data_IF_468126513810
#
_entry.id   IF_468126513810
#
_cell.length_a   1.000
_cell.length_b   1.000
_cell.length_c   1.000
_cell.angle_alpha   90.00
_cell.angle_beta   90.00
_cell.angle_gamma   90.00
#
_symmetry.space_group_name_H-M   'P 1'
#
loop_
_entity.id
_entity.type
_entity.pdbx_description
1 polymer ?
#
# COMPACT_ATOMS: atom_id res chain seq x y z
N UNK A 1 6.01 12.12 20.95
CA UNK A 1 5.14 12.94 19.89
C UNK A 1 5.93 13.20 18.16
N UNK A 2 6.82 12.50 17.92
CA UNK A 2 8.15 12.54 16.78
C UNK A 2 7.75 11.23 16.24
N UNK A 3 6.84 10.66 16.30
CA UNK A 3 6.48 9.44 15.44
C UNK A 3 5.25 9.75 14.37
N UNK A 4 5.29 10.69 14.06
CA UNK A 4 4.31 11.65 13.16
C UNK A 4 4.19 11.95 11.85
N UNK A 5 5.92 11.99 11.54
CA UNK A 5 6.61 12.67 10.31
C UNK A 5 7.12 11.97 9.23
N UNK A 6 6.55 10.96 9.71
CA UNK A 6 7.28 9.71 8.11
C UNK A 6 6.29 10.22 7.02
N UNK A 7 6.84 10.44 6.05
CA UNK A 7 6.27 10.58 4.66
C UNK A 7 5.58 9.55 4.13
N UNK A 8 4.52 9.40 4.74
CA UNK A 8 3.61 8.39 3.80
C UNK A 8 3.59 8.51 2.68
N UNK A 9 4.52 7.77 2.06
CA UNK A 9 4.29 8.18 0.36
C UNK A 9 3.08 7.54 -0.33
N UNK A 10 1.70 8.16 -0.05
CA UNK A 10 0.44 8.44 -0.66
C UNK A 10 0.82 8.31 -1.84
N UNK A 11 0.41 7.28 -2.51
CA UNK A 11 0.86 6.83 -3.66
C UNK A 11 -0.37 5.90 -4.53
N UNK A 12 -1.09 6.40 -5.18
CA UNK A 12 -2.34 5.32 -5.98
C UNK A 12 -1.61 4.52 -7.03
N UNK A 13 -1.96 3.39 -6.80
CA UNK A 13 -1.24 2.50 -7.92
C UNK A 13 -1.89 2.79 -9.43
N UNK A 14 -0.65 2.84 -10.12
CA UNK A 14 -1.63 3.26 -11.73
C UNK A 14 -1.91 2.15 -12.12
N UNK A 15 -1.65 0.58 -11.93
CA UNK A 15 -2.34 -0.36 -12.70
C UNK A 15 -3.74 -0.05 -11.95
N UNK A 16 -4.18 -0.40 -10.93
CA UNK A 16 -5.08 -0.26 -10.42
C UNK A 16 -6.27 0.54 -10.89
N UNK A 17 -5.84 1.86 -10.69
CA UNK A 17 -6.79 2.89 -11.15
C UNK A 17 -6.76 2.59 -12.77
N UNK A 18 -6.25 2.50 -13.74
CA UNK A 18 -6.75 2.30 -15.04
C UNK A 18 -7.55 0.99 -15.07
N UNK A 19 -7.78 -0.31 -14.24
CA UNK A 19 -8.47 -0.92 -14.51
C UNK A 19 -9.76 -0.96 -13.94
N UNK A 20 -10.02 -0.15 -12.58
CA UNK A 20 -11.10 0.15 -12.22
C UNK A 20 -12.14 1.54 -13.14
N UNK A 21 -11.07 2.45 -13.81
CA UNK A 21 -11.50 3.82 -14.62
C UNK A 21 -12.15 2.49 -15.81
N UNK A 22 -11.56 1.60 -16.44
CA UNK A 22 -11.76 0.91 -17.51
C UNK A 22 -13.68 0.26 -16.85
N UNK A 23 -13.97 -0.47 -15.75
CA UNK A 23 -15.01 -0.85 -15.45
C UNK A 23 -16.07 -0.24 -15.38
N UNK A 24 -15.43 1.10 -14.93
CA UNK A 24 -16.17 2.07 -14.76
C UNK A 24 -16.89 2.88 -16.23
N UNK A 25 -15.85 2.87 -16.85
CA UNK A 25 -16.66 3.47 -18.12
C UNK A 25 -17.34 2.48 -19.36
N UNK A 26 -16.72 0.97 -19.30
CA UNK A 26 -17.63 0.03 -19.93
C UNK A 26 -18.94 -0.19 -19.48
N UNK A 27 -19.15 0.12 -17.58
CA UNK A 27 -20.59 -0.06 -17.14
C UNK A 27 -21.26 1.01 -17.20
N UNK A 28 -20.99 2.17 -17.56
CA UNK A 28 -21.29 3.67 -17.73
C UNK A 28 -21.95 3.53 -19.70
N UNK A 29 -21.09 2.90 -20.30
CA UNK A 29 -21.19 2.90 -21.56
C UNK A 29 -22.65 1.96 -21.66
N UNK A 30 -22.56 0.53 -21.20
CA UNK A 30 -23.78 -0.60 -21.38
C UNK A 30 -24.78 0.05 -20.42
N UNK A 31 -24.74 0.64 -19.46
CA UNK A 31 -25.70 1.44 -18.92
C UNK A 31 -26.80 2.29 -19.52
N UNK A 32 -26.01 3.16 -20.00
CA UNK A 32 -27.03 4.55 -20.86
C UNK A 32 -27.60 3.57 -22.52
N UNK A 33 -26.53 2.60 -23.16
CA UNK A 33 -27.06 1.73 -24.27
C UNK A 33 -28.15 1.10 -23.77
N UNK A 34 -28.31 0.26 -22.66
CA UNK A 34 -29.44 -0.75 -22.43
C UNK A 34 -30.59 0.62 -21.85
N UNK A 35 -30.44 1.69 -21.30
CA UNK A 35 -31.59 2.56 -20.73
C UNK A 35 -31.91 3.23 -22.51
N UNK A 36 -31.44 3.50 -23.14
CA UNK A 36 -31.93 4.05 -24.32
C UNK A 36 -32.70 2.60 -25.58
N UNK A 37 -31.82 1.69 -25.39
CA UNK A 37 -32.73 1.07 -26.65
C UNK A 37 -33.32 -0.25 -25.79
N UNK A 38 -33.65 -0.37 -24.44
CA UNK A 38 -33.72 -1.82 -23.97
C UNK A 38 -35.02 -1.08 -23.44
N UNK A 39 -35.05 0.22 -22.16
CA UNK A 39 -35.42 0.25 -21.73
C UNK A 39 -36.96 1.66 -22.04
N UNK A 40 -36.48 2.05 -23.70
CA UNK A 40 -36.97 3.39 -24.18
C UNK A 40 -37.05 4.91 -23.12
N UNK A 41 -35.83 4.69 -22.61
CA UNK A 41 -35.59 6.09 -21.25
C UNK A 41 -35.33 6.89 -22.56
N UNK A 42 -35.99 8.41 -22.66
CA UNK A 42 -35.50 9.66 -23.35
C UNK A 42 -34.68 10.47 -22.55
N UNK A 43 -33.69 10.68 -23.24
CA UNK A 43 -32.57 11.61 -22.45
C UNK A 43 -31.65 11.90 -23.15
N UNK A 44 -31.28 12.91 -23.06
CA UNK A 44 -29.78 13.37 -24.66
C UNK A 44 -28.60 12.60 -24.97
N UNK A 45 -28.85 11.11 -25.54
CA UNK A 45 -28.35 10.19 -25.03
C UNK A 45 -27.05 10.29 -26.53
N UNK A 46 -26.76 11.14 -27.49
CA UNK A 46 -25.35 11.86 -28.10
C UNK A 46 -24.35 12.01 -27.06
N UNK A 47 -25.49 13.38 -26.47
CA UNK A 47 -24.53 14.01 -25.32
C UNK A 47 -24.00 13.26 -24.45
N UNK A 48 -24.72 12.09 -23.87
CA UNK A 48 -23.78 11.16 -22.72
C UNK A 48 -23.59 10.64 -23.24
N UNK A 49 -23.59 10.09 -24.34
CA UNK A 49 -22.47 9.01 -25.03
C UNK A 49 -20.98 9.95 -25.23
N UNK A 50 -20.88 11.14 -25.73
CA UNK A 50 -20.11 12.19 -25.91
C UNK A 50 -19.04 12.28 -24.38
N UNK A 51 -20.13 12.28 -23.01
CA UNK A 51 -18.97 12.36 -21.57
C UNK A 51 -18.45 10.64 -21.69
N UNK A 52 -19.20 9.68 -21.87
CA UNK A 52 -18.41 8.68 -21.69
C UNK A 52 -17.11 8.33 -22.78
N UNK A 53 -17.08 9.09 -23.99
CA UNK A 53 -16.21 8.57 -24.62
C UNK A 53 -14.80 10.32 -24.19
N UNK A 54 -15.79 10.86 -23.32
CA UNK A 54 -14.46 12.01 -22.73
C UNK A 54 -13.64 11.22 -21.59
N UNK A 55 -14.38 10.59 -20.90
CA UNK A 55 -13.75 9.35 -19.88
C UNK A 55 -12.70 8.78 -20.19
N UNK A 56 -12.94 7.89 -21.65
CA UNK A 56 -11.94 7.11 -22.64
C UNK A 56 -11.31 7.68 -23.06
N UNK A 57 -10.98 8.78 -23.43
CA UNK A 57 -10.29 9.48 -23.85
C UNK A 57 -8.87 10.17 -22.74
N UNK A 58 -9.64 10.09 -22.12
CA UNK A 58 -8.98 10.89 -20.37
C UNK A 58 -8.21 9.68 -19.84
N UNK A 59 -8.81 8.33 -20.12
CA UNK A 59 -7.81 6.87 -19.57
C UNK A 59 -7.02 6.80 -20.52
N UNK A 60 -7.22 7.10 -21.41
CA UNK A 60 -5.89 6.51 -23.00
C UNK A 60 -5.00 7.46 -22.72
N UNK A 61 -5.33 9.04 -22.28
CA UNK A 61 -4.11 9.52 -22.04
C UNK A 61 -3.35 9.18 -20.85
N UNK A 62 -4.14 8.55 -19.73
CA UNK A 62 -3.32 8.23 -18.49
C UNK A 62 -2.44 7.07 -18.80
N UNK A 63 -2.72 6.49 -20.19
CA UNK A 63 -2.13 5.11 -19.87
C UNK A 63 -0.53 5.35 -21.10
N UNK A 64 -0.98 6.56 -21.68
CA UNK A 64 -0.05 6.68 -22.75
C UNK A 64 1.28 7.62 -22.28
N UNK A 65 1.04 8.67 -21.62
CA UNK A 65 1.98 9.30 -20.87
C UNK A 65 2.16 9.11 -19.18
N UNK A 66 1.81 8.44 -19.01
CA UNK A 66 2.41 8.00 -17.46
C UNK A 66 2.26 6.94 -17.15
N UNK A 67 3.73 6.40 -17.07
CA UNK A 67 4.58 5.36 -17.20
C UNK A 67 5.14 5.07 -16.05
N UNK A 68 4.88 5.86 -14.78
CA UNK A 68 5.26 5.09 -13.52
C UNK A 68 4.32 4.08 -12.80
N UNK A 69 5.02 2.85 -12.23
CA UNK A 69 3.94 2.12 -11.74
C UNK A 69 2.49 3.24 -9.89
N UNK A 70 3.48 4.07 -9.94
CA UNK A 70 2.71 4.86 -8.79
C UNK A 70 2.43 6.14 -9.03
N UNK A 71 1.39 6.62 -9.16
CA UNK A 71 1.03 8.22 -9.41
C UNK A 71 1.23 9.09 -8.32
N UNK A 72 1.87 10.24 -8.51
CA UNK A 72 1.86 11.02 -7.56
C UNK A 72 0.41 11.78 -7.35
N UNK A 73 0.41 12.35 -5.94
CA UNK A 73 -0.65 12.67 -5.52
C UNK A 73 -1.28 13.88 -6.12
N UNK A 74 -0.79 14.96 -6.90
CA UNK A 74 -0.97 16.03 -7.48
C UNK A 74 -1.63 15.28 -8.80
N UNK A 75 -1.21 13.90 -9.19
CA UNK A 75 -1.58 13.56 -10.57
C UNK A 75 -3.02 12.82 -10.55
N UNK A 76 -3.15 12.01 -9.04
CA UNK A 76 -3.88 11.24 -9.02
C UNK A 76 -5.34 12.44 -8.49
N UNK A 77 -5.12 13.22 -8.03
CA UNK A 77 -6.20 14.56 -7.66
C UNK A 77 -6.97 14.74 -8.89
N UNK A 78 -5.66 15.37 -10.00
CA UNK A 78 -6.28 15.90 -10.91
C UNK A 78 -7.91 14.83 -12.08
N UNK A 79 -6.86 13.51 -11.86
CA UNK A 79 -7.78 12.45 -13.00
C UNK A 79 -9.22 11.96 -11.56
N UNK A 80 -8.91 11.83 -10.52
CA UNK A 80 -10.39 11.94 -9.45
C UNK A 80 -11.22 13.16 -10.08
N UNK A 81 -10.79 14.40 -9.98
CA UNK A 81 -11.44 15.34 -10.23
C UNK A 81 -12.28 15.09 -11.37
N UNK A 82 -11.69 14.88 -12.83
CA UNK A 82 -12.13 14.89 -13.65
C UNK A 82 -13.19 13.65 -14.30
N UNK A 83 -13.00 12.56 -12.98
CA UNK A 83 -14.06 11.50 -13.08
C UNK A 83 -15.50 11.78 -12.19
N UNK A 84 -15.06 13.24 -11.07
CA UNK A 84 -16.35 13.44 -10.26
C UNK A 84 -17.03 14.03 -11.57
N UNK A 85 -16.88 15.26 -12.19
CA UNK A 85 -16.95 16.18 -13.11
C UNK A 85 -17.61 15.42 -14.26
N UNK A 86 -16.79 14.37 -14.68
CA UNK A 86 -17.63 13.38 -15.81
C UNK A 86 -18.84 12.89 -15.07
N UNK A 87 -18.98 12.02 -14.15
CA UNK A 87 -19.89 11.48 -13.17
C UNK A 87 -21.00 12.70 -13.34
N UNK A 88 -20.65 13.71 -12.62
CA UNK A 88 -21.42 14.90 -12.71
C UNK A 88 -22.12 15.43 -13.96
N UNK A 89 -21.44 15.63 -15.13
CA UNK A 89 -22.48 15.46 -16.00
C UNK A 89 -23.21 14.97 -16.84
N UNK A 90 -22.60 13.18 -16.58
CA UNK A 90 -23.50 12.23 -17.27
C UNK A 90 -24.91 11.98 -16.35
N UNK A 91 -24.94 12.34 -15.29
CA UNK A 91 -25.97 12.70 -14.29
C UNK A 91 -26.82 13.60 -14.35
N UNK A 92 -26.09 14.98 -14.79
CA UNK A 92 -27.42 15.98 -15.24
C UNK A 92 -27.69 15.63 -16.64
N UNK A 93 -27.23 15.05 -17.41
CA UNK A 93 -27.87 14.75 -18.75
C UNK A 93 -28.98 13.36 -18.44
N UNK A 94 -28.91 12.77 -17.43
CA UNK A 94 -29.95 11.19 -17.44
C UNK A 94 -30.81 11.48 -15.77
N UNK A 95 -31.30 12.60 -15.59
CA UNK A 95 -32.16 12.58 -14.70
C UNK A 95 -31.75 13.12 -13.41
N UNK A 96 -30.34 13.48 -13.08
CA UNK A 96 -29.56 13.86 -11.85
C UNK A 96 -30.24 13.36 -10.84
N UNK A 97 -30.62 13.60 -9.60
CA UNK A 97 -30.91 13.25 -8.22
C UNK A 97 -31.35 12.03 -8.27
N UNK A 98 -32.46 12.14 -9.21
CA UNK A 98 -33.16 10.83 -9.35
C UNK A 98 -32.83 9.64 -9.88
N UNK A 99 -31.26 10.19 -10.80
CA UNK A 99 -31.00 8.70 -11.46
C UNK A 99 -30.56 7.26 -10.09
N UNK A 100 -31.18 6.18 -10.77
CA UNK A 100 -30.86 5.30 -9.49
C UNK A 100 -29.41 4.89 -9.43
N UNK A 101 -28.47 5.36 -10.58
CA UNK A 101 -27.03 5.22 -10.50
C UNK A 101 -26.33 6.51 -9.83
N UNK A 102 -26.72 7.08 -9.37
CA UNK A 102 -26.26 8.11 -8.45
C UNK A 102 -25.06 7.76 -7.48
N UNK A 103 -25.47 6.92 -6.71
CA UNK A 103 -24.55 6.19 -5.78
C UNK A 103 -23.34 6.22 -6.08
N UNK A 104 -23.05 6.23 -7.57
CA UNK A 104 -21.45 5.55 -8.15
C UNK A 104 -20.67 7.24 -7.92
N UNK A 105 -21.85 8.68 -7.91
CA UNK A 105 -20.92 9.80 -7.44
C UNK A 105 -20.13 9.92 -6.26
N UNK A 106 -20.34 8.66 -5.41
CA UNK A 106 -19.37 9.03 -4.04
C UNK A 106 -17.99 8.55 -4.51
N UNK A 107 -18.05 7.23 -5.44
CA UNK A 107 -16.90 6.38 -5.87
C UNK A 107 -15.40 7.33 -5.79
N UNK A 108 -15.58 8.34 -6.21
CA UNK A 108 -13.67 8.67 -6.62
C UNK A 108 -13.42 9.31 -5.25
N UNK A 109 -14.38 9.78 -4.62
CA UNK A 109 -13.86 10.23 -3.47
C UNK A 109 -13.43 9.45 -2.24
N UNK A 110 -14.64 8.22 -2.22
CA UNK A 110 -13.82 7.06 -1.06
C UNK A 110 -12.77 6.58 -1.63
N UNK A 111 -12.69 6.36 -3.03
CA UNK A 111 -11.08 5.74 -3.45
C UNK A 111 -9.65 6.82 -3.11
N UNK A 112 -10.13 8.17 -3.34
CA UNK A 112 -9.72 8.78 -2.68
C UNK A 112 -8.89 8.98 -1.34
N UNK A 113 -9.73 8.70 -0.63
CA UNK A 113 -9.82 8.43 1.30
C UNK A 113 -8.82 7.12 1.43
N UNK A 114 -8.28 6.21 0.51
CA UNK A 114 -7.74 5.18 0.54
C UNK A 114 -6.73 5.42 0.29
N UNK A 115 -6.13 6.39 -0.91
CA UNK A 115 -4.51 6.49 -1.62
C UNK A 115 -4.18 7.82 -1.58
N UNK A 116 -5.17 9.13 -1.21
CA UNK A 116 -4.62 10.32 -1.64
C UNK A 116 -3.93 11.30 0.26
N UNK A 117 -3.49 12.13 0.34
CA UNK A 117 -2.89 12.62 1.13
C UNK A 117 -4.79 13.55 1.75
N UNK A 118 -4.82 13.76 3.38
CA UNK A 118 -5.92 14.48 4.24
C UNK A 118 -6.31 15.66 2.83
N UNK A 119 -5.44 16.44 3.00
CA UNK A 119 -5.84 17.35 2.47
C UNK A 119 -6.46 17.32 1.17
N UNK A 120 -6.02 16.92 0.06
CA UNK A 120 -6.22 16.41 -1.61
C UNK A 120 -7.49 15.61 -0.95
N UNK A 121 -7.59 14.47 -0.43
CA UNK A 121 -9.15 14.02 0.01
C UNK A 121 -9.83 14.86 0.39
N UNK A 122 -10.08 16.11 1.01
CA UNK A 122 -11.10 16.35 1.73
C UNK A 122 -11.73 17.82 0.51
N UNK A 123 -10.77 18.13 0.04
CA UNK A 123 -11.12 18.77 -0.89
C UNK A 123 -12.05 17.85 -2.29
N UNK A 124 -11.75 17.15 -2.66
CA UNK A 124 -12.32 15.87 -3.35
C UNK A 124 -14.16 15.50 -2.77
N UNK A 125 -13.99 15.40 -1.46
CA UNK A 125 -15.22 15.09 -0.33
C UNK A 125 -15.85 16.20 -0.68
N UNK A 126 -15.59 17.67 -0.79
CA UNK A 126 -16.03 18.72 -0.31
C UNK A 126 -16.59 18.91 -2.66
N UNK A 127 -15.83 18.63 -3.86
CA UNK A 127 -16.30 18.73 -4.50
C UNK A 127 -17.41 17.48 -5.24
N UNK A 128 -17.12 16.59 -4.91
CA UNK A 128 -18.72 15.70 -4.68
C UNK A 128 -19.78 16.02 -3.76
N UNK A 129 -20.02 16.77 -2.84
CA UNK A 129 -20.47 17.28 -1.81
C UNK A 129 -21.26 18.52 -3.08
N UNK A 130 -20.76 19.42 -3.07
CA UNK A 130 -21.24 19.91 -3.93
C UNK A 130 -22.32 19.52 -5.24
N UNK A 131 -21.52 19.08 -6.12
CA UNK A 131 -22.11 18.00 -7.12
C UNK A 131 -23.41 17.40 -6.72
N UNK A 132 -23.36 16.79 -5.63
CA UNK A 132 -24.70 16.35 -5.25
C UNK A 132 -25.71 17.53 -5.01
N UNK A 133 -25.13 18.24 -4.55
CA UNK A 133 -26.26 19.55 -4.16
C UNK A 133 -26.47 20.01 -5.60
N UNK A 134 -25.49 20.29 -6.33
CA UNK A 134 -25.96 21.02 -7.70
C UNK A 134 -26.92 19.92 -8.42
N UNK A 135 -27.00 19.01 -8.42
CA UNK A 135 -28.05 17.67 -9.27
C UNK A 135 -28.89 17.91 -8.41
N UNK A 136 -29.01 18.10 -7.38
CA UNK A 136 -30.40 17.91 -6.79
C UNK A 136 -31.49 19.03 -7.07
N UNK A 137 -30.94 20.30 -7.13
CA UNK A 137 -31.36 21.35 -8.20
C UNK A 137 -31.49 21.36 -9.69
N UNK A 138 -30.60 21.07 -10.48
CA UNK A 138 -30.22 21.63 -11.69
C UNK A 138 -29.84 20.02 -12.82
N UNK A 139 -30.57 19.49 -13.45
CA UNK A 139 -30.60 18.17 -14.07
C UNK A 139 -31.15 18.51 -15.35
N UNK A 140 -31.45 18.40 -16.44
CA UNK A 140 -31.72 18.13 -17.64
C UNK A 140 -33.62 16.66 -16.93
N UNK A 141 -34.30 17.38 -17.88
CA UNK A 141 -35.61 16.48 -17.34
C UNK A 141 -35.81 15.25 -18.55
N UNK A 142 -36.04 13.95 -17.72
CA UNK A 142 -35.82 13.19 -18.60
C UNK A 142 -37.34 12.31 -18.48
N UNK A 143 -37.40 12.07 -19.79
CA UNK A 143 -39.50 11.60 -20.30
C UNK A 143 -39.07 10.03 -19.33
N UNK A 144 -39.61 9.61 -18.48
CA UNK A 144 -39.82 8.38 -17.79
C UNK A 144 -40.98 7.32 -18.81
N UNK A 145 -40.71 6.56 -19.44
CA UNK A 145 -41.96 5.56 -19.78
C UNK A 145 -43.10 4.89 -18.98
N UNK A 146 -43.13 5.18 -17.94
CA UNK A 146 -43.44 5.26 -16.91
C UNK A 146 -44.44 6.24 -16.62
N UNK A 147 -45.87 6.88 -15.97
CA UNK A 147 -46.81 7.65 -15.86
C UNK A 147 -46.10 9.00 -14.82
N UNK A 148 -46.01 9.84 -15.69
CA UNK A 148 -45.50 11.01 -14.98
C UNK A 148 -45.70 11.21 -13.25
N UNK A 149 -44.60 11.85 -12.46
CA UNK A 149 -44.79 12.75 -11.59
C UNK A 149 -45.89 12.68 -10.35
N UNK A 150 -46.60 12.20 -10.70
CA UNK A 150 -47.44 11.65 -9.26
C UNK A 150 -47.05 10.47 -8.70
N UNK A 151 -45.91 9.71 -8.52
CA UNK A 151 -45.99 8.65 -7.55
C UNK A 151 -44.57 8.76 -7.41
N UNK A 152 -43.44 10.13 -7.48
CA UNK A 152 -42.42 10.59 -6.69
C UNK A 152 -42.92 11.02 -6.01
N UNK A 153 -43.19 11.07 -4.52
CA UNK A 153 -43.36 11.88 -3.60
C UNK A 153 -42.36 12.75 -2.78
N UNK A 154 -43.20 14.27 -2.84
CA UNK A 154 -41.61 15.26 -2.25
C UNK A 154 -40.53 15.05 -1.18
N UNK A 155 -40.86 13.50 -0.86
CA UNK A 155 -40.10 13.47 -0.06
C UNK A 155 -38.65 12.66 -0.32
N UNK A 156 -39.00 12.43 -1.49
CA UNK A 156 -37.55 11.76 -2.36
C UNK A 156 -36.84 13.19 -2.91
N UNK A 157 -37.10 13.88 -3.31
CA UNK A 157 -36.34 14.89 -3.52
C UNK A 157 -34.83 15.19 -2.95
N UNK A 158 -35.73 15.29 -1.24
CA UNK A 158 -34.62 15.70 -0.04
C UNK A 158 -33.99 14.37 0.31
N UNK A 159 -35.02 13.61 0.66
CA UNK A 159 -34.33 12.15 1.23
C UNK A 159 -33.55 11.41 0.12
N UNK A 160 -33.09 11.71 -0.73
CA UNK A 160 -32.18 10.75 -1.64
C UNK A 160 -31.05 11.70 -1.42
N UNK A 161 -31.04 13.10 -2.01
CA UNK A 161 -29.35 14.08 -1.26
C UNK A 161 -29.42 14.01 0.22
N UNK A 162 -30.02 13.61 1.27
CA UNK A 162 -29.59 13.27 2.45
C UNK A 162 -29.13 11.74 2.70
N UNK A 163 -29.75 11.06 1.99
CA UNK A 163 -29.22 9.75 2.27
C UNK A 163 -27.41 9.87 1.79
N UNK A 164 -27.40 10.33 0.58
CA UNK A 164 -26.13 10.47 -0.47
C UNK A 164 -25.25 11.23 0.31
N UNK A 165 -25.53 12.23 1.00
CA UNK A 165 -24.61 13.23 1.59
C UNK A 165 -24.15 12.13 3.46
N UNK A 166 -25.23 11.55 3.58
CA UNK A 166 -24.85 10.85 4.81
C UNK A 166 -23.40 9.69 4.58
N UNK A 167 -23.86 8.91 3.41
CA UNK A 167 -23.15 7.45 3.22
C UNK A 167 -21.65 8.28 2.57
N UNK A 168 -21.59 9.68 1.62
CA UNK A 168 -21.03 10.39 1.37
C UNK A 168 -19.85 10.76 2.46
N UNK A 169 -19.85 11.03 3.71
CA UNK A 169 -19.25 11.57 4.90
C UNK A 169 -19.08 9.88 5.59
N UNK A 170 -19.58 9.42 5.94
CA UNK A 170 -20.10 8.13 6.44
C UNK A 170 -18.92 7.21 5.59
N UNK A 171 -19.07 6.89 4.30
CA UNK A 171 -17.72 5.72 3.51
C UNK A 171 -16.56 6.54 3.62
N UNK A 172 -16.30 7.61 3.69
CA UNK A 172 -14.95 8.10 3.44
C UNK A 172 -14.26 8.04 5.08
N UNK A 173 -15.16 8.99 6.22
CA UNK A 173 -14.48 8.25 7.60
C UNK A 173 -14.52 6.92 7.35
N UNK A 174 -15.15 5.91 7.22
CA UNK A 174 -14.53 4.43 7.20
C UNK A 174 -13.31 4.00 6.63
N UNK A 175 -13.42 4.89 4.73
CA UNK A 175 -12.63 4.52 4.01
C UNK A 175 -10.76 4.99 4.56
N UNK A 176 -10.54 6.49 5.25
CA UNK A 176 -9.80 6.76 5.98
C UNK A 176 -9.41 6.04 7.57
N UNK A 177 -10.25 5.36 8.21
CA UNK A 177 -9.63 4.54 9.01
C UNK A 177 -9.27 3.27 9.11
N UNK A 178 -10.12 2.64 8.03
CA UNK A 178 -9.23 1.80 7.41
C UNK A 178 -7.74 1.98 6.52
N UNK A 179 -7.97 2.78 5.77
CA UNK A 179 -6.33 3.12 5.05
C UNK A 179 -5.14 3.62 6.10
N UNK A 180 -5.58 3.94 7.42
CA UNK A 180 -4.86 4.13 8.03
C UNK A 180 -4.44 2.15 8.96
N UNK A 181 -4.91 1.88 9.60
CA UNK A 181 -5.44 0.48 10.34
C UNK A 181 -4.37 -0.44 8.76
N UNK A 182 -4.36 -0.50 7.89
CA UNK A 182 -3.96 -0.97 6.65
C UNK A 182 -2.50 -0.87 7.08
N UNK A 183 -2.06 0.61 6.71
CA UNK A 183 -1.19 0.66 6.41
C UNK A 183 -0.46 0.40 8.07
N UNK A 184 -0.41 0.90 9.35
CA UNK A 184 0.00 0.16 10.34
C UNK A 184 0.56 -1.13 10.64
N UNK A 185 -0.56 -2.33 9.76
CA UNK A 185 0.02 -3.60 9.88
C UNK A 185 0.71 -3.69 9.03
N UNK A 186 0.71 -3.01 7.55
CA UNK A 186 1.96 -3.07 6.97
C UNK A 186 3.02 -2.70 7.61
N UNK A 187 3.10 -2.23 7.98
CA UNK A 187 4.64 -1.59 8.83
C UNK A 187 4.69 -2.51 9.99
N UNK A 188 4.36 -2.99 10.23
CA UNK A 188 4.28 -4.29 11.20
C UNK A 188 5.03 -5.32 10.59
N UNK A 189 4.47 -5.48 9.69
CA UNK A 189 4.79 -7.14 8.94
C UNK A 189 6.31 -6.70 8.00
N UNK A 190 6.84 -5.80 8.02
CA UNK A 190 7.83 -5.15 7.32
C UNK A 190 8.77 -5.06 8.42
N UNK A 191 8.40 -4.81 9.66
CA UNK A 191 9.27 -4.58 10.95
C UNK A 191 9.56 -6.42 10.93
N UNK A 192 8.55 -7.55 11.25
CA UNK A 192 8.73 -8.69 11.80
C UNK A 192 9.51 -8.80 10.41
N UNK A 193 9.45 -9.15 9.34
CA UNK A 193 9.96 -9.74 8.05
C UNK A 193 11.81 -8.93 8.11
N UNK A 194 12.12 -8.01 9.21
CA UNK A 194 13.82 -7.28 8.74
C UNK A 194 13.57 -8.00 10.12
N UNK A 195 12.96 -8.66 11.10
CA UNK A 195 13.77 -9.64 12.37
C UNK A 195 14.13 -10.76 12.24
N UNK A 196 13.03 -11.38 11.74
CA UNK A 196 13.28 -12.60 10.62
C UNK A 196 14.80 -12.70 9.81
N UNK A 197 14.39 -11.53 8.50
CA UNK A 197 15.95 -11.76 8.46
C UNK A 197 17.36 -11.80 9.09
N UNK A 198 17.10 -10.78 9.75
CA UNK A 198 18.24 -10.50 10.97
C UNK A 198 18.56 -11.25 12.03
N UNK A 199 17.26 -12.02 11.93
CA UNK A 199 17.84 -13.64 13.54
C UNK A 199 18.37 -14.51 12.41
N UNK A 200 18.14 -14.86 11.03
CA UNK A 200 18.45 -15.80 10.19
C UNK A 200 19.94 -15.28 9.97
N UNK A 201 20.09 -14.01 9.49
CA UNK A 201 21.84 -13.91 9.33
C UNK A 201 22.93 -14.27 10.69
N UNK A 202 22.34 -13.81 11.92
CA UNK A 202 22.73 -14.12 13.20
C UNK A 202 23.00 -15.77 13.69
N UNK A 203 22.33 -16.28 13.20
CA UNK A 203 22.28 -17.82 13.09
C UNK A 203 23.53 -18.43 12.02
N UNK A 204 23.35 -18.19 10.82
CA UNK A 204 23.95 -18.44 9.79
C UNK A 204 25.80 -17.88 10.27
N UNK A 205 25.49 -16.57 10.65
CA UNK A 205 27.52 -16.34 11.37
C UNK A 205 27.79 -17.54 12.36
N UNK A 206 26.61 -17.51 13.43
CA UNK A 206 26.95 -18.41 14.43
C UNK A 206 27.04 -19.56 13.89
N UNK A 207 26.72 -20.35 12.71
CA UNK A 207 27.18 -21.72 12.13
C UNK A 207 28.41 -21.57 11.10
N UNK A 208 28.73 -20.62 11.28
CA UNK A 208 29.94 -20.17 10.14
C UNK A 208 30.77 -20.61 11.39
N UNK A 209 30.90 -19.02 12.49
CA UNK A 209 31.59 -19.29 13.36
C UNK A 209 32.02 -20.66 14.21
N UNK A 210 31.08 -21.58 14.51
CA UNK A 210 31.27 -22.86 14.98
C UNK A 210 31.96 -23.63 14.21
N UNK A 211 31.77 -23.75 13.38
CA UNK A 211 32.38 -24.76 11.71
C UNK A 211 33.91 -24.03 11.64
N UNK A 212 34.19 -22.69 11.70
CA UNK A 212 35.45 -22.32 12.30
C UNK A 212 36.32 -22.76 13.13
N UNK A 213 35.76 -22.58 14.30
CA UNK A 213 36.12 -22.90 15.39
C UNK A 213 36.46 -24.48 15.44
N UNK A 214 35.50 -25.35 15.18
CA UNK A 214 36.03 -26.47 15.19
C UNK A 214 36.94 -27.15 13.99
N UNK A 215 37.13 -26.22 13.14
CA UNK A 215 38.21 -26.52 11.94
C UNK A 215 39.55 -26.32 12.53
N UNK A 216 39.50 -25.17 13.13
CA UNK A 216 40.98 -24.56 14.02
C UNK A 216 41.26 -25.12 15.04
N UNK A 217 40.31 -26.07 15.95
CA UNK A 217 40.86 -26.61 16.97
C UNK A 217 41.77 -27.74 17.12
N UNK A 218 41.75 -28.72 15.92
CA UNK A 218 42.63 -29.68 15.30
C UNK A 218 43.58 -29.76 15.13
N UNK A 219 44.08 -28.53 13.94
CA UNK A 219 45.49 -28.25 14.34
C UNK A 219 45.93 -27.61 15.17
N UNK A 220 45.13 -26.94 15.92
CA UNK A 220 45.72 -25.86 17.16
C UNK A 220 45.93 -27.26 18.20
N UNK A 221 45.14 -28.39 18.01
CA UNK A 221 45.73 -29.82 19.11
C UNK A 221 47.20 -30.18 18.79
N UNK A 222 47.33 -30.35 17.60
CA UNK A 222 48.31 -30.73 16.81
C UNK A 222 49.91 -29.95 17.37
N UNK A 223 49.63 -28.98 17.24
CA UNK A 223 50.58 -28.01 17.38
C UNK A 223 51.11 -27.89 19.23
N UNK A 224 49.89 -27.86 19.60
CA UNK A 224 49.75 -28.10 21.39
C UNK A 224 50.66 -29.52 21.54
N UNK A 225 50.66 -30.89 21.00
CA UNK A 225 51.41 -31.79 21.82
C UNK A 225 52.57 -31.67 20.71
N UNK A 226 52.88 -31.10 19.54
CA UNK A 226 54.72 -30.62 19.06
C UNK A 226 55.18 -29.99 19.79
N UNK A 227 54.77 -28.92 20.75
CA UNK A 227 55.37 -28.25 21.52
C UNK A 227 55.62 -28.81 22.70
N UNK A 228 54.85 -29.67 23.30
CA UNK A 228 54.84 -30.34 24.71
C UNK A 228 55.93 -31.41 24.45
N UNK A 229 56.24 -32.02 23.11
CA UNK A 229 57.32 -33.26 23.30
C UNK A 229 58.60 -32.37 22.58
N UNK A 230 58.32 -31.12 22.08
CA UNK A 230 59.82 -30.09 21.93
C UNK A 230 60.16 -29.98 23.23
N UNK A 231 59.21 -29.46 24.41
CA UNK A 231 59.55 -29.00 25.51
C UNK A 231 60.23 -30.04 26.63
N UNK A 232 59.82 -31.20 26.17
CA UNK A 232 60.64 -33.26 26.67
C UNK A 232 62.22 -33.25 26.10
N UNK A 233 62.49 -32.92 24.97
CA UNK A 233 63.16 -33.08 23.77
C UNK A 233 64.58 -32.12 23.91
N UNK A 234 64.24 -31.00 24.49
CA UNK A 234 65.23 -29.36 24.56
C UNK A 234 65.72 -29.74 25.65
N UNK A 235 65.55 -30.27 26.79
CA UNK A 235 66.35 -30.02 27.94
C UNK A 235 67.68 -29.94 28.11
N UNK A 236 68.39 -28.53 28.51
CA UNK A 236 69.50 -28.14 28.23
C UNK A 236 69.86 -26.77 27.71
N UNK A 237 69.12 -25.78 26.59
CA UNK A 237 69.04 -24.45 26.56
C UNK A 237 68.24 -23.59 27.22
N UNK A 238 68.44 -23.06 27.88
CA UNK A 238 67.53 -22.21 28.64
C UNK A 238 66.67 -21.17 27.71
N UNK A 239 67.42 -20.87 26.54
CA UNK A 239 66.80 -19.38 25.53
C UNK A 239 65.32 -20.31 24.75
N UNK A 240 65.78 -21.84 24.59
CA UNK A 240 64.77 -22.16 23.53
C UNK A 240 63.82 -23.09 24.77
N UNK A 241 63.90 -23.41 25.65
CA UNK A 241 63.05 -23.49 26.50
C UNK A 241 62.05 -22.35 26.92
N UNK A 242 62.55 -21.24 27.04
CA UNK A 242 61.44 -19.60 27.36
C UNK A 242 60.81 -19.89 26.00
N UNK A 243 61.26 -19.98 24.97
CA UNK A 243 60.50 -19.73 23.35
C UNK A 243 59.71 -21.00 23.20
N UNK A 244 59.44 -22.14 23.49
CA UNK A 244 58.72 -23.53 23.60
C UNK A 244 57.33 -23.09 24.66
N UNK A 245 57.56 -22.46 25.98
CA UNK A 245 56.64 -21.78 27.50
C UNK A 245 55.99 -20.72 26.56
N UNK A 246 56.45 -20.13 25.58
CA UNK A 246 55.67 -18.97 24.63
C UNK A 246 54.76 -19.29 24.24
N UNK A 247 54.96 -20.38 23.14
CA UNK A 247 54.75 -20.76 22.59
C UNK A 247 53.40 -21.65 22.87
N UNK A 248 53.62 -22.96 24.15
CA UNK A 248 52.22 -23.58 24.73
C UNK A 248 51.52 -22.21 25.16
N UNK A 249 51.64 -21.46 25.77
CA UNK A 249 50.40 -20.31 26.32
C UNK A 249 49.60 -19.75 25.28
N UNK A 250 50.49 -19.49 24.20
CA UNK A 250 49.95 -18.66 22.70
C UNK A 250 48.76 -19.63 22.35
N UNK A 251 48.84 -20.96 22.27
CA UNK A 251 48.50 -22.12 21.48
C UNK A 251 47.18 -22.04 22.45
N UNK A 252 47.37 -22.31 23.99
CA UNK A 252 46.60 -22.36 25.04
C UNK A 252 45.27 -21.33 24.73
N UNK A 253 45.68 -20.33 24.74
CA UNK A 253 45.26 -19.02 24.71
C UNK A 253 44.25 -18.85 23.53
N UNK A 254 44.93 -19.40 22.26
CA UNK A 254 44.17 -19.55 20.82
C UNK A 254 42.93 -20.75 20.91
N UNK A 255 43.44 -21.60 21.91
CA UNK A 255 41.55 -22.73 22.13
C UNK A 255 41.22 -22.26 23.24
N UNK A 256 41.67 -21.42 24.14
CA UNK A 256 40.66 -20.87 24.87
C UNK A 256 39.67 -20.02 23.98
N UNK A 257 39.91 -19.22 23.47
CA UNK A 257 39.39 -18.30 22.69
C UNK A 257 38.19 -19.08 21.45
N UNK A 258 38.77 -19.90 20.62
CA UNK A 258 37.78 -21.12 19.93
C UNK A 258 37.12 -21.61 20.72
N UNK A 259 36.68 -22.10 21.99
CA UNK A 259 35.94 -22.42 22.85
C UNK A 259 34.77 -21.45 23.20
N UNK A 260 35.56 -20.11 23.33
CA UNK A 260 34.44 -19.17 24.40
C UNK A 260 33.23 -18.90 22.26
N UNK A 261 33.95 -19.13 21.38
CA UNK A 261 33.57 -18.80 20.38
C UNK A 261 32.59 -20.23 20.31
N UNK A 262 32.70 -21.29 20.28
CA UNK A 262 32.00 -22.33 20.02
C UNK A 262 30.38 -22.54 21.26
N UNK A 263 31.24 -22.07 22.12
CA UNK A 263 30.00 -22.24 23.47
C UNK A 263 29.21 -21.30 23.96
N UNK A 264 29.21 -20.12 23.10
CA UNK A 264 28.06 -18.80 22.69
C UNK A 264 27.21 -18.78 21.59
N UNK A 265 26.55 -19.63 21.52
CA UNK A 265 25.38 -19.27 20.44
C UNK A 265 24.51 -18.90 20.58
N UNK A 266 23.85 -18.65 22.39
CA UNK A 266 23.52 -17.75 22.94
C UNK A 266 24.12 -16.37 23.04
N UNK A 267 23.52 -15.23 22.68
CA UNK A 267 24.12 -13.94 23.35
C UNK A 267 22.45 -13.82 23.43
N UNK A 268 23.08 -14.04 25.15
CA UNK A 268 21.54 -13.59 26.01
C UNK A 268 21.41 -12.04 25.80
N UNK A 269 20.01 -11.78 25.23
CA UNK A 269 19.23 -10.77 25.00
C UNK A 269 19.01 -9.84 25.92
N UNK A 270 19.84 -9.26 26.74
CA UNK A 270 19.25 -8.27 27.74
C UNK A 270 18.10 -6.82 27.15
N UNK A 271 17.68 -7.34 26.37
CA UNK A 271 16.60 -7.02 26.27
C UNK A 271 15.36 -7.64 25.80
N UNK A 272 14.93 -7.84 26.98
CA UNK A 272 13.29 -8.01 26.70
C UNK A 272 12.68 -7.49 27.98
#
# INVERSE_FOLDING_TARGET
MEFLNNSKNYSLNRKTYINLRWIAIIGQFITINSAFFILNYEFPYIKANVVVLVGTISNIYLISFYFKNLLSNRTAFNFLIIDILQLTLLFYLTGGILNPFIIFLIIPSVFASLSLEKKTNYILIFITFVSIIFLTFYYEETSLPFPKKSLINEYFYFSIPMSLIIALFFLNFFAIIFAQESSLRKDALDKIQQLIAKEHELVSLGGQAAAAAHSLATPLSTIKVITQELSKSLTGNKDIEKDIVLLTQQVERCNQILKKLSINPNIDDEFI
#
